data_IF_622687780914
#
_entry.id   IF_622687780914
#
_cell.length_a   1.000
_cell.length_b   1.000
_cell.length_c   1.000
_cell.angle_alpha   90.00
_cell.angle_beta   90.00
_cell.angle_gamma   90.00
#
_symmetry.space_group_name_H-M   'P 1'
#
loop_
_entity.id
_entity.type
_entity.pdbx_description
1 polymer ?
#
# COMPACT_ATOMS: atom_id res chain seq x y z
N UNK A 1 12.78 3.81 24.12
CA UNK A 1 12.02 2.01 23.66
C UNK A 1 10.94 2.86 23.36
N UNK A 2 10.26 2.24 22.10
CA UNK A 2 9.28 2.44 21.27
C UNK A 2 7.78 1.50 21.98
N UNK A 3 6.21 1.86 22.05
CA UNK A 3 5.61 1.52 22.42
C UNK A 3 4.82 0.53 21.29
N UNK A 4 4.44 -0.32 21.54
CA UNK A 4 3.68 -1.17 20.19
C UNK A 4 2.35 -0.24 19.79
N UNK A 5 1.44 0.61 20.37
CA UNK A 5 0.68 1.56 20.36
C UNK A 5 1.42 2.88 19.50
N UNK A 6 2.60 3.63 20.06
CA UNK A 6 3.51 4.36 19.22
C UNK A 6 3.72 3.75 17.62
N UNK A 7 3.96 2.66 17.99
CA UNK A 7 4.47 2.07 16.25
C UNK A 7 3.15 1.87 15.64
N UNK A 8 2.08 0.93 16.07
CA UNK A 8 0.84 1.34 15.62
C UNK A 8 0.28 2.50 14.55
N UNK A 9 0.52 3.17 15.79
CA UNK A 9 0.27 4.92 15.13
C UNK A 9 1.24 5.33 14.11
N UNK A 10 2.35 5.03 13.89
CA UNK A 10 2.96 5.12 13.10
C UNK A 10 2.91 4.30 11.36
N UNK A 11 2.57 3.27 11.54
CA UNK A 11 2.34 2.73 10.76
C UNK A 11 0.79 3.00 9.86
N UNK A 12 -0.33 3.48 10.97
CA UNK A 12 -1.35 4.24 9.90
C UNK A 12 -1.26 5.41 9.89
N UNK A 13 -0.02 6.04 10.45
CA UNK A 13 0.29 7.35 9.32
C UNK A 13 0.94 6.95 7.85
N UNK A 14 1.32 5.90 7.91
CA UNK A 14 2.03 5.47 6.47
C UNK A 14 0.99 4.91 5.57
N UNK A 15 0.43 4.70 6.17
CA UNK A 15 -1.02 4.29 5.62
C UNK A 15 -1.61 5.36 5.32
N UNK A 16 -1.80 6.09 5.89
CA UNK A 16 -2.77 7.44 5.35
C UNK A 16 -2.35 8.37 4.69
N UNK A 17 -0.76 8.43 4.47
CA UNK A 17 0.15 9.30 3.90
C UNK A 17 0.01 8.45 1.79
N UNK A 18 -0.11 7.04 2.52
CA UNK A 18 -0.05 6.40 0.98
C UNK A 18 -1.70 6.36 0.20
N UNK A 19 -2.37 6.89 0.54
CA UNK A 19 -3.99 6.58 0.45
C UNK A 19 -4.70 5.76 0.38
N UNK A 20 -4.54 4.80 1.93
CA UNK A 20 -5.29 3.70 2.37
C UNK A 20 -6.10 4.44 2.91
N UNK A 21 -7.64 3.77 2.82
CA UNK A 21 -8.29 3.76 4.05
C UNK A 21 -8.34 3.35 5.01
N UNK A 22 -8.45 3.80 6.06
CA UNK A 22 -7.95 3.07 7.24
C UNK A 22 -9.47 3.41 8.32
N UNK A 23 -9.60 1.71 8.73
CA UNK A 23 -10.58 1.82 10.10
C UNK A 23 -9.97 0.44 10.94
N UNK A 24 -10.69 0.98 12.16
CA UNK A 24 -10.78 -0.48 13.28
C UNK A 24 -11.92 -1.80 12.87
N UNK A 25 -11.18 -2.79 13.19
CA UNK A 25 -12.13 -3.64 13.17
C UNK A 25 -11.83 -5.38 13.66
N UNK A 26 -12.89 -5.86 14.20
CA UNK A 26 -12.30 -6.84 14.32
C UNK A 26 -12.27 -8.27 13.36
N UNK A 27 -10.99 -8.97 13.49
CA UNK A 27 -10.36 -9.66 12.21
C UNK A 27 -10.10 -11.24 13.31
N UNK A 28 -10.85 -12.16 12.91
CA UNK A 28 -10.97 -13.40 14.46
C UNK A 28 -11.14 -12.91 15.28
N UNK A 29 -10.17 -13.32 16.84
CA UNK A 29 -10.41 -12.64 17.93
C UNK A 29 -9.38 -11.73 18.09
N UNK A 30 -8.78 -11.05 17.37
CA UNK A 30 -8.09 -9.58 17.61
C UNK A 30 -8.81 -8.28 16.80
N UNK A 31 -8.88 -6.98 17.91
CA UNK A 31 -8.90 -6.14 17.53
C UNK A 31 -7.96 -5.67 16.69
N UNK A 32 -7.90 -5.19 15.06
CA UNK A 32 -7.13 -4.85 14.29
C UNK A 32 -7.31 -3.58 13.76
N UNK A 33 -6.45 -2.99 13.38
CA UNK A 33 -6.17 -1.75 12.83
C UNK A 33 -6.25 -2.16 10.64
N UNK A 34 -7.12 -1.83 10.10
CA UNK A 34 -7.18 -2.08 8.63
C UNK A 34 -6.79 -0.89 7.80
N UNK A 35 -5.66 -1.13 7.09
CA UNK A 35 -5.61 -0.44 5.86
C UNK A 35 -6.46 -0.49 4.58
N UNK A 36 -6.73 -0.04 3.68
CA UNK A 36 -7.20 -0.95 1.92
C UNK A 36 -6.81 0.00 1.60
N UNK A 37 -6.20 -0.32 0.15
CA UNK A 37 -6.44 0.81 -1.03
C UNK A 37 -6.00 -0.59 -2.10
N UNK A 38 -6.53 0.13 -3.05
CA UNK A 38 -6.14 0.00 -4.50
C UNK A 38 -4.93 0.23 -5.37
N UNK A 39 -4.45 -0.90 -5.98
CA UNK A 39 -2.85 -0.42 -6.68
C UNK A 39 -2.41 -1.06 -8.41
N UNK A 40 -2.00 -1.12 -8.76
CA UNK A 40 -1.45 -1.46 -9.85
C UNK A 40 0.18 -1.78 -10.19
N UNK A 41 -0.31 -3.37 -9.82
CA UNK A 41 1.09 -4.46 -10.25
C UNK A 41 1.78 -3.92 -11.54
N UNK A 42 2.36 -2.44 -11.91
CA UNK A 42 2.28 -2.19 -13.34
C UNK A 42 3.57 -3.16 -13.93
N UNK A 43 4.38 -3.93 -13.37
CA UNK A 43 5.12 -4.99 -13.92
C UNK A 43 4.23 -6.27 -14.10
N UNK A 44 2.84 -6.47 -13.61
CA UNK A 44 2.34 -7.70 -13.76
C UNK A 44 1.09 -7.33 -14.19
N UNK A 45 0.96 -6.00 -14.77
CA UNK A 45 -0.16 -5.37 -15.33
C UNK A 45 -1.78 -6.22 -14.75
N UNK A 46 -1.97 -6.12 -13.56
CA UNK A 46 -2.57 -6.90 -12.46
C UNK A 46 -3.12 -5.57 -11.88
N UNK A 47 -4.45 -5.43 -11.79
CA UNK A 47 -4.72 -4.45 -10.86
C UNK A 47 -5.27 -5.36 -9.06
N UNK A 48 -4.46 -4.77 -8.16
CA UNK A 48 -4.34 -5.31 -6.76
C UNK A 48 -5.29 -4.69 -5.83
N UNK A 49 -6.02 -5.36 -4.69
CA UNK A 49 -6.31 -4.87 -3.85
C UNK A 49 -5.25 -5.15 -2.27
N UNK A 50 -5.02 -4.17 -1.79
CA UNK A 50 -3.71 -4.24 -0.36
C UNK A 50 -4.29 -3.94 0.83
N UNK A 51 -4.88 -4.97 1.23
CA UNK A 51 -4.82 -4.92 2.98
C UNK A 51 -3.53 -4.61 3.50
N UNK A 52 -3.47 -3.95 4.24
CA UNK A 52 -2.43 -4.22 5.97
C UNK A 52 -2.99 -4.40 7.09
N UNK A 53 -3.22 -5.04 7.16
CA UNK A 53 -3.95 -5.86 8.59
C UNK A 53 -2.87 -5.62 10.21
N UNK A 54 -3.25 -5.00 10.80
CA UNK A 54 -2.03 -5.16 11.94
C UNK A 54 -3.22 -4.59 13.75
N UNK A 55 -2.28 -6.09 14.25
CA UNK A 55 -2.53 -6.17 15.50
C UNK A 55 -1.79 -6.21 16.80
N UNK A 56 -2.18 -5.55 17.95
CA UNK A 56 -1.24 -5.62 19.07
C UNK A 56 -0.79 -6.72 19.91
N UNK A 57 0.23 -6.81 20.43
CA UNK A 57 0.27 -8.19 20.90
C UNK A 57 1.56 -8.18 22.10
N UNK A 58 1.01 -8.01 23.64
CA UNK A 58 2.38 -8.37 24.70
C UNK A 58 3.32 -9.33 24.27
N UNK A 59 3.14 -10.52 23.67
CA UNK A 59 4.02 -11.68 23.22
C UNK A 59 3.27 -12.47 22.03
N UNK A 60 4.56 -12.45 20.95
CA UNK A 60 4.43 -13.08 20.00
C UNK A 60 4.58 -14.77 19.96
N UNK A 61 3.80 -15.36 19.67
CA UNK A 61 4.14 -16.86 19.07
C UNK A 61 3.64 -17.52 17.89
N UNK A 62 4.60 -18.20 17.58
CA UNK A 62 4.37 -18.76 16.21
C UNK A 62 2.61 -19.08 15.83
N UNK A 63 2.39 -19.95 16.55
CA UNK A 63 0.74 -20.01 16.10
C UNK A 63 0.08 -18.94 15.85
N UNK A 64 0.34 -17.47 17.10
CA UNK A 64 -0.49 -16.41 16.63
C UNK A 64 0.19 -15.72 15.39
N UNK A 65 1.01 -15.63 14.92
CA UNK A 65 1.27 -15.29 13.42
C UNK A 65 0.73 -15.82 12.58
N UNK A 66 0.55 -17.32 12.69
CA UNK A 66 0.14 -18.50 11.61
C UNK A 66 -2.07 -17.78 11.75
N UNK A 67 -1.94 -17.79 12.79
CA UNK A 67 -3.80 -17.97 12.63
C UNK A 67 -3.99 -16.28 12.54
N UNK A 68 -3.42 -15.50 12.73
CA UNK A 68 -3.75 -14.07 12.30
C UNK A 68 -3.15 -13.77 11.08
N UNK A 69 -2.60 -14.34 10.14
CA UNK A 69 -1.62 -14.21 8.76
C UNK A 69 -3.63 -14.60 8.13
N UNK A 70 -4.07 -16.30 8.61
CA UNK A 70 -5.06 -16.92 8.04
C UNK A 70 -6.64 -15.82 7.70
N UNK A 71 -6.63 -15.37 9.07
CA UNK A 71 -8.05 -14.93 9.61
C UNK A 71 -8.17 -12.95 8.72
N UNK A 72 -6.56 -12.56 9.05
CA UNK A 72 -6.36 -11.34 7.87
C UNK A 72 -6.93 -11.56 6.18
N UNK A 73 -6.14 -12.55 6.06
CA UNK A 73 -6.80 -12.98 4.54
C UNK A 73 -7.61 -13.14 4.13
N UNK A 74 -8.70 -14.07 4.90
CA UNK A 74 -10.04 -14.56 5.09
C UNK A 74 -10.72 -13.44 5.11
N UNK A 75 -10.34 -12.53 6.29
CA UNK A 75 -11.13 -11.13 6.04
C UNK A 75 -10.62 -10.40 5.03
N UNK A 76 -9.56 -10.22 4.21
CA UNK A 76 -9.37 -9.38 2.95
C UNK A 76 -10.15 -10.08 1.80
N UNK A 77 -10.41 -11.32 1.85
CA UNK A 77 -11.06 -12.04 0.70
C UNK A 77 -12.34 -12.18 0.80
N UNK A 78 -12.99 -12.04 1.77
CA UNK A 78 -14.45 -11.70 1.76
C UNK A 78 -14.89 -10.39 1.74
N UNK A 79 -14.07 -9.01 1.84
CA UNK A 79 -14.44 -7.92 1.72
C UNK A 79 -14.05 -7.73 0.48
N UNK A 80 -13.09 -8.11 -0.07
CA UNK A 80 -13.40 -8.17 -1.91
C UNK A 80 -14.47 -9.60 -2.58
N UNK A 81 -15.13 -10.14 -1.58
CA UNK A 81 -16.18 -11.11 -2.77
C UNK A 81 -16.38 -12.16 -2.92
N UNK A 82 -15.37 -12.86 -2.20
CA UNK A 82 -15.35 -14.31 -1.36
C UNK A 82 -14.66 -15.16 -2.46
N UNK A 83 -14.07 -14.73 -3.49
CA UNK A 83 -13.70 -15.31 -4.78
C UNK A 83 -14.52 -15.40 -6.59
N UNK A 84 -15.77 -15.19 -6.34
CA UNK A 84 -16.28 -15.44 -7.50
C UNK A 84 -16.17 -14.14 -8.27
N UNK A 85 -15.62 -14.23 -8.91
CA UNK A 85 -15.39 -13.06 -10.44
C UNK A 85 -14.21 -12.28 -9.96
N UNK A 86 -13.50 -12.96 -9.51
CA UNK A 86 -11.86 -11.93 -9.15
C UNK A 86 -11.54 -11.89 -10.71
N UNK A 87 -11.46 -9.83 -10.93
CA UNK A 87 -10.52 -9.80 -11.79
C UNK A 87 -9.63 -8.85 -11.39
N UNK A 88 -9.53 -8.72 -9.92
CA UNK A 88 -8.46 -8.49 -8.86
C UNK A 88 -7.79 -8.97 -7.91
N UNK A 89 -6.95 -9.15 -8.22
CA UNK A 89 -5.71 -10.17 -7.29
C UNK A 89 -5.65 -8.86 -5.63
N UNK A 90 -5.70 -10.04 -4.76
CA UNK A 90 -5.46 -9.72 -3.51
C UNK A 90 -4.03 -9.80 -3.10
N UNK A 91 -3.63 -8.88 -2.17
CA UNK A 91 -2.56 -8.54 -1.43
C UNK A 91 -3.02 -8.33 0.39
N UNK A 92 -2.22 -9.35 0.79
CA UNK A 92 -2.82 -9.26 2.85
C UNK A 92 -1.12 -9.13 3.39
N UNK A 93 -0.97 -7.97 3.46
CA UNK A 93 0.33 -7.99 4.31
C UNK A 93 -0.44 -7.81 6.26
N UNK A 94 -0.27 -8.97 6.72
CA UNK A 94 -0.81 -9.15 8.14
C UNK A 94 0.32 -8.72 9.21
N UNK A 95 0.18 -7.71 10.11
CA UNK A 95 1.32 -7.03 10.76
C UNK A 95 0.98 -7.59 12.23
N UNK A 96 1.99 -8.26 13.17
CA UNK A 96 2.15 -8.26 14.58
C UNK A 96 2.69 -7.36 15.04
N UNK A 97 2.41 -6.61 16.19
CA UNK A 97 3.66 -5.16 16.80
C UNK A 97 3.48 -6.22 17.95
N UNK A 98 4.25 -6.45 18.63
CA UNK A 98 4.68 -7.15 20.22
C UNK A 98 5.68 -6.72 20.56
N UNK A 99 5.67 -6.77 21.92
CA UNK A 99 6.73 -6.44 22.63
C UNK A 99 7.92 -7.74 23.10
N UNK A 100 7.57 -8.67 22.74
CA UNK A 100 8.58 -9.38 22.64
C UNK A 100 7.97 -11.01 21.14
N UNK A 101 8.98 -11.68 21.29
CA UNK A 101 8.64 -12.36 20.29
C UNK A 101 9.21 -14.32 20.44
N UNK A 102 8.51 -15.12 20.14
CA UNK A 102 9.29 -16.73 20.40
C UNK A 102 10.13 -16.66 19.00
N UNK A 103 11.53 -17.42 18.50
CA UNK A 103 12.01 -17.71 17.70
C UNK A 103 11.60 -18.24 16.49
N UNK A 104 9.91 -19.04 16.90
CA UNK A 104 9.27 -19.55 16.32
C UNK A 104 8.62 -18.84 15.48
N UNK A 105 7.96 -17.98 16.52
CA UNK A 105 7.58 -16.53 15.44
C UNK A 105 7.80 -15.98 14.97
N UNK A 106 9.40 -15.77 14.43
CA UNK A 106 9.76 -14.68 13.81
C UNK A 106 10.26 -15.77 12.82
N UNK A 107 10.47 -17.16 13.22
CA UNK A 107 10.56 -18.06 11.97
C UNK A 107 9.61 -18.43 10.76
N UNK A 108 8.15 -17.54 11.54
CA UNK A 108 6.61 -18.03 10.69
C UNK A 108 6.54 -17.03 10.04
N UNK A 109 6.90 -15.29 10.83
CA UNK A 109 7.21 -14.44 9.69
C UNK A 109 7.92 -14.23 8.71
N UNK A 110 8.79 -14.89 8.69
CA UNK A 110 10.17 -14.75 7.89
C UNK A 110 9.70 -16.08 6.22
N UNK A 111 8.62 -16.56 7.24
CA UNK A 111 8.47 -17.96 6.06
C UNK A 111 8.09 -17.49 4.83
N UNK A 112 8.31 -18.26 3.19
CA UNK A 112 8.26 -17.50 1.86
C UNK A 112 6.71 -17.15 2.01
N UNK A 113 6.45 -16.27 0.56
CA UNK A 113 5.02 -15.82 0.84
C UNK A 113 4.04 -17.03 0.68
N UNK A 114 2.76 -17.20 1.10
CA UNK A 114 2.08 -18.31 0.58
C UNK A 114 0.78 -17.13 -0.22
N UNK A 115 1.12 -17.89 -1.64
CA UNK A 115 0.04 -18.12 -1.95
C UNK A 115 -1.48 -18.58 -2.59
N UNK A 116 -2.50 -18.21 -2.92
CA UNK A 116 -3.67 -19.05 -3.02
C UNK A 116 -3.83 -17.77 -4.48
N UNK A 117 -5.85 -18.94 -5.17
CA UNK A 117 -5.49 -18.71 -6.26
C UNK A 117 -6.29 -17.14 -5.43
N UNK A 118 -5.86 -16.03 -6.57
CA UNK A 118 -6.49 -14.63 -6.33
C UNK A 118 -5.57 -13.92 -5.13
N UNK A 119 -4.80 -14.95 -4.64
CA UNK A 119 -4.71 -14.01 -2.84
C UNK A 119 -3.72 -14.32 -2.15
N UNK A 120 -2.34 -13.08 -2.18
CA UNK A 120 -1.34 -13.71 -1.99
C UNK A 120 -1.38 -13.09 0.36
N UNK A 121 -0.70 -14.02 1.04
CA UNK A 121 -0.34 -13.34 2.06
C UNK A 121 1.06 -13.72 2.67
N UNK A 122 1.74 -12.29 3.27
CA UNK A 122 2.20 -12.09 3.53
C UNK A 122 2.21 -11.72 5.28
N UNK A 123 2.71 -12.88 6.24
CA UNK A 123 3.03 -12.32 7.53
C UNK A 123 4.24 -11.14 8.00
N UNK A 124 4.26 -10.37 8.76
CA UNK A 124 4.92 -9.38 9.05
C UNK A 124 4.93 -9.45 10.70
N UNK A 125 5.77 -9.60 11.14
CA UNK A 125 5.94 -9.58 12.60
C UNK A 125 6.93 -8.41 13.31
N UNK A 126 6.94 -7.32 13.78
CA UNK A 126 7.45 -6.22 14.68
C UNK A 126 7.51 -6.51 16.18
N UNK A 127 9.02 -7.28 16.32
CA UNK A 127 9.16 -7.06 17.77
C UNK A 127 9.82 -5.91 18.43
N UNK A 128 9.34 -5.13 18.69
CA UNK A 128 9.70 -3.74 19.78
C UNK A 128 10.73 -3.92 20.95
N UNK A 129 10.60 -4.93 21.34
CA UNK A 129 11.32 -5.44 22.39
C UNK A 129 12.74 -5.25 21.90
N UNK A 130 13.25 -5.88 20.28
CA UNK A 130 14.51 -6.18 19.87
C UNK A 130 14.71 -5.14 18.85
N UNK A 131 13.62 -4.58 18.60
CA UNK A 131 13.81 -3.31 17.51
C UNK A 131 13.89 -4.06 16.24
N UNK A 132 13.22 -5.15 16.30
CA UNK A 132 13.59 -6.19 14.68
C UNK A 132 12.14 -6.77 14.10
N UNK A 133 12.46 -5.97 12.81
CA UNK A 133 10.92 -6.70 11.48
C UNK A 133 11.49 -8.11 11.20
N UNK A 134 10.73 -8.95 11.47
CA UNK A 134 10.40 -10.33 11.07
C UNK A 134 9.61 -10.54 9.88
N UNK A 135 9.81 -10.56 8.32
CA UNK A 135 9.14 -10.72 7.50
C UNK A 135 10.38 -11.62 6.11
N UNK A 136 9.58 -12.57 5.27
CA UNK A 136 9.97 -12.55 3.81
C UNK A 136 10.51 -11.45 2.83
N UNK A 137 11.96 -11.67 2.70
CA UNK A 137 12.22 -10.13 1.78
C UNK A 137 13.07 -11.10 0.29
N UNK A 138 12.66 -12.12 0.27
CA UNK A 138 13.16 -13.49 -0.77
C UNK A 138 12.35 -12.91 -2.31
N UNK A 139 12.60 -13.49 -3.43
CA UNK A 139 11.64 -13.44 -4.57
C UNK A 139 11.41 -15.49 -5.10
N UNK A 140 10.24 -15.19 -5.18
CA UNK A 140 10.01 -16.36 -6.09
C UNK A 140 10.15 -15.86 -7.42
N UNK A 141 10.72 -17.30 -8.15
CA UNK A 141 10.79 -17.62 -9.61
C UNK A 141 9.63 -17.41 -10.44
N UNK A 142 8.00 -17.41 -10.07
CA UNK A 142 7.10 -17.34 -10.32
C UNK A 142 6.54 -16.33 -9.68
N UNK A 143 6.20 -15.18 -10.07
CA UNK A 143 5.61 -13.85 -9.80
C UNK A 143 6.47 -12.86 -9.25
N UNK A 144 7.80 -12.52 -9.68
CA UNK A 144 8.82 -11.76 -9.47
C UNK A 144 8.67 -10.24 -9.50
N UNK A 145 7.63 -9.86 -10.22
CA UNK A 145 7.13 -8.66 -10.31
C UNK A 145 5.83 -8.12 -9.48
N UNK A 146 5.33 -9.33 -8.69
CA UNK A 146 4.42 -9.42 -8.13
C UNK A 146 5.11 -8.99 -6.66
N UNK A 147 6.14 -10.03 -6.58
CA UNK A 147 7.15 -10.65 -5.15
C UNK A 147 7.61 -8.99 -4.81
N UNK A 148 8.34 -8.32 -5.77
CA UNK A 148 8.41 -6.82 -5.61
C UNK A 148 7.69 -6.02 -5.52
N UNK A 149 6.62 -5.85 -6.07
CA UNK A 149 5.29 -4.95 -5.25
C UNK A 149 5.37 -5.30 -3.85
N UNK A 150 4.97 -6.47 -3.52
CA UNK A 150 4.56 -6.88 -2.18
C UNK A 150 5.56 -6.23 -1.33
N UNK A 151 6.99 -6.66 -1.35
CA UNK A 151 8.08 -6.54 -0.81
C UNK A 151 8.10 -4.88 -1.04
N UNK A 152 7.60 -4.39 -1.68
CA UNK A 152 7.60 -2.67 -1.78
C UNK A 152 6.93 -2.08 -0.49
N UNK A 153 5.46 -2.40 -0.93
CA UNK A 153 4.07 -2.16 0.26
C UNK A 153 5.02 -2.73 1.62
N UNK A 154 5.33 -4.06 1.80
CA UNK A 154 6.02 -4.14 3.38
C UNK A 154 6.93 -3.01 3.75
N UNK A 155 7.77 -2.69 2.92
CA UNK A 155 8.90 -1.80 3.63
C UNK A 155 8.28 -0.18 3.55
N UNK A 156 7.30 0.00 2.98
CA UNK A 156 6.26 1.04 2.91
C UNK A 156 5.26 1.39 4.37
N UNK A 157 5.15 0.29 4.40
CA UNK A 157 4.02 -0.06 5.75
C UNK A 157 4.88 0.26 7.14
N UNK A 158 5.99 -1.08 7.19
CA UNK A 158 6.76 -1.14 8.19
C UNK A 158 8.01 -0.93 8.29
N UNK A 159 8.15 0.47 8.81
CA UNK A 159 9.26 0.77 9.59
C UNK A 159 10.13 -0.12 10.13
N UNK A 160 11.94 0.59 10.25
CA UNK A 160 12.17 -0.47 11.36
C UNK A 160 12.07 0.14 12.98
N UNK A 161 11.78 -0.21 14.09
CA UNK A 161 10.88 0.22 15.34
C UNK A 161 12.65 1.58 15.32
N UNK A 162 13.20 1.34 15.19
CA UNK A 162 14.63 2.65 15.18
C UNK A 162 14.07 3.47 14.62
N UNK A 163 13.66 3.47 13.24
CA UNK A 163 12.87 4.48 12.73
C UNK A 163 12.05 5.33 13.27
N UNK A 164 11.06 4.46 13.81
CA UNK A 164 9.96 5.54 14.60
C UNK A 164 10.54 6.03 15.74
N UNK A 165 10.97 5.14 16.67
CA UNK A 165 11.77 6.18 17.92
C UNK A 165 12.14 7.20 17.66
N UNK A 166 12.91 7.08 16.48
CA UNK A 166 13.60 8.80 16.07
C UNK A 166 12.71 10.06 15.85
N UNK A 167 12.13 9.49 15.00
CA UNK A 167 10.64 10.58 14.78
C UNK A 167 10.12 10.62 16.23
N UNK A 168 9.44 9.61 16.68
CA UNK A 168 9.26 10.22 18.20
C UNK A 168 9.69 10.87 19.24
N UNK A 169 11.44 10.73 18.88
CA UNK A 169 12.11 11.50 19.86
C UNK A 169 12.37 12.96 19.07
N UNK A 170 12.67 13.35 17.71
CA UNK A 170 13.01 14.24 17.56
C UNK A 170 12.31 15.70 17.84
N UNK A 171 12.55 17.07 18.21
CA UNK A 171 11.87 18.07 18.59
C UNK A 171 10.70 17.94 17.10
N UNK A 172 9.77 18.17 17.55
CA UNK A 172 8.60 18.88 16.48
C UNK A 172 9.32 19.22 15.52
N UNK A 173 9.25 19.04 14.29
CA UNK A 173 9.78 20.36 13.09
C UNK A 173 9.26 21.23 13.30
N UNK A 174 10.31 22.54 13.96
CA UNK A 174 10.29 23.95 14.27
C UNK A 174 9.61 24.45 13.13
N UNK A 175 9.06 25.76 12.78
CA UNK A 175 8.53 26.66 12.10
C UNK A 175 10.07 26.16 10.94
N UNK A 176 10.09 26.04 9.90
CA UNK A 176 10.80 25.62 8.99
C UNK A 176 11.59 26.77 8.75
N UNK A 177 13.03 27.12 9.18
CA UNK A 177 14.08 28.12 8.56
C UNK A 177 13.76 28.65 7.22
N UNK A 178 12.34 29.87 7.09
CA UNK A 178 12.67 30.18 5.33
C UNK A 178 13.66 30.30 4.33
N UNK A 179 13.88 29.25 3.51
CA UNK A 179 14.68 29.48 2.34
C UNK A 179 15.23 30.64 1.77
N UNK A 180 16.76 30.96 2.47
CA UNK A 180 17.06 31.90 2.29
C UNK A 180 17.01 32.17 0.58
N UNK A 181 16.73 33.33 0.11
CA UNK A 181 16.31 33.91 -1.30
C UNK A 181 17.93 33.54 -1.47
N UNK A 182 18.19 32.86 -2.59
CA UNK A 182 19.46 33.07 -3.18
C UNK A 182 19.20 34.69 -3.32
N UNK A 183 21.17 35.11 -2.81
CA UNK A 183 21.08 36.37 -3.64
C UNK A 183 21.41 36.46 -4.69
N UNK A 184 20.93 37.69 -5.13
CA UNK A 184 21.06 37.67 -7.16
C UNK A 184 22.14 37.71 -7.60
N UNK A 185 22.51 37.03 -8.50
CA UNK A 185 24.11 36.99 -9.23
C UNK A 185 24.21 38.49 -9.22
N UNK A 186 25.70 38.89 -9.08
CA UNK A 186 26.43 39.86 -9.30
C UNK A 186 26.71 39.90 -10.65
N UNK A 187 26.31 40.83 -11.74
CA UNK A 187 25.80 41.44 -12.93
C UNK A 187 27.66 41.44 -13.19
N UNK A 188 27.83 40.37 -13.77
CA UNK A 188 29.46 40.79 -15.28
C UNK A 188 28.77 41.92 -16.25
N UNK A 189 29.25 42.53 -16.94
CA UNK A 189 29.19 43.81 -17.58
C UNK A 189 29.67 42.51 -19.05
N UNK A 190 28.27 42.36 -20.02
CA UNK A 190 28.25 41.92 -21.48
C UNK A 190 28.73 42.63 -22.25
N UNK A 191 29.74 42.48 -23.25
CA UNK A 191 29.84 42.69 -24.23
C UNK A 191 28.76 43.10 -25.33
N UNK A 192 28.69 44.20 -26.18
CA UNK A 192 27.52 44.69 -26.75
C UNK A 192 27.49 44.04 -28.17
N UNK A 193 27.02 43.05 -28.43
CA UNK A 193 26.71 42.45 -29.79
C UNK A 193 25.48 43.20 -30.79
N UNK A 194 25.41 43.28 -31.47
CA UNK A 194 24.60 44.36 -32.48
C UNK A 194 23.16 42.99 -32.75
N UNK A 195 21.80 44.23 -33.16
CA UNK A 195 20.25 43.78 -33.18
C UNK A 195 20.47 42.80 -34.44
N UNK A 196 20.62 41.28 -34.84
CA UNK A 196 19.95 41.28 -36.28
C UNK A 196 18.65 40.97 -35.91
N UNK A 197 17.97 41.64 -36.73
CA UNK A 197 16.10 41.44 -37.25
C UNK A 197 15.88 40.01 -37.87
N UNK A 198 15.17 39.73 -36.70
CA UNK A 198 14.28 38.25 -36.72
C UNK A 198 13.12 38.49 -37.24
N UNK A 199 12.52 38.14 -38.56
CA UNK A 199 11.16 38.21 -39.40
C UNK A 199 10.40 37.21 -38.86
N UNK A 200 9.04 37.72 -38.10
CA UNK A 200 8.14 36.62 -37.76
C UNK A 200 7.32 35.67 -38.95
N UNK A 201 7.62 34.85 -38.29
CA UNK A 201 6.51 33.79 -39.66
C UNK A 201 5.23 33.84 -39.76
N UNK A 202 4.31 33.83 -40.96
CA UNK A 202 3.19 33.70 -40.88
C UNK A 202 2.50 32.24 -40.39
N UNK A 203 1.33 32.48 -39.27
CA UNK A 203 0.23 31.68 -39.75
C UNK A 203 -0.52 32.34 -40.66
N UNK A 204 -1.72 31.44 -41.07
CA UNK A 204 -2.43 30.21 -40.26
C UNK A 204 -2.62 29.06 -41.63
N UNK A 205 -3.83 27.84 -40.88
CA UNK A 205 -4.26 27.43 -41.73
C UNK A 205 -4.52 25.97 -41.12
N UNK A 206 -5.59 25.28 -40.66
CA UNK A 206 -6.90 23.91 -41.07
C UNK A 206 -7.10 23.75 -39.56
N UNK A 207 -7.94 23.62 -38.95
CA UNK A 207 -8.53 23.25 -38.06
C UNK A 207 -9.24 21.40 -38.94
N UNK A 208 -9.12 20.33 -38.77
CA UNK A 208 -10.01 19.29 -39.02
C UNK A 208 -10.87 19.13 -38.07
N UNK A 209 -12.04 19.04 -38.89
CA UNK A 209 -13.51 18.84 -38.41
C UNK A 209 -13.48 17.04 -39.03
N UNK A 210 -13.80 16.30 -37.61
CA UNK A 210 -14.18 15.00 -37.67
C UNK A 210 -15.34 14.36 -37.69
N UNK A 211 -15.57 13.82 -38.95
CA UNK A 211 -17.25 12.92 -39.02
C UNK A 211 -17.26 11.93 -38.45
N UNK A 212 -18.06 11.65 -37.61
CA UNK A 212 -18.65 10.43 -37.17
C UNK A 212 -18.78 9.81 -35.87
N UNK A 213 -19.87 10.15 -35.23
CA UNK A 213 -20.71 9.48 -34.07
C UNK A 213 -21.04 7.73 -34.60
N UNK A 214 -20.44 6.84 -34.21
CA UNK A 214 -20.58 5.58 -33.95
C UNK A 214 -22.05 5.34 -33.37
N UNK A 215 -23.13 4.26 -33.56
CA UNK A 215 -24.46 4.23 -33.06
C UNK A 215 -24.35 4.16 -31.82
N UNK A 216 -25.29 4.58 -30.73
CA UNK A 216 -25.74 4.36 -29.75
C UNK A 216 -26.42 2.71 -29.65
N UNK A 217 -26.05 1.71 -28.27
CA UNK A 217 -26.83 0.57 -28.68
C UNK A 217 -27.44 0.42 -27.78
N UNK A 218 -29.04 -0.07 -27.92
CA UNK A 218 -30.08 -0.22 -26.76
C UNK A 218 -29.36 -0.84 -25.34
N UNK A 219 -30.00 -0.64 -24.57
CA UNK A 219 -29.95 -1.07 -22.62
C UNK A 219 -30.69 -2.34 -23.06
N UNK A 220 -30.46 -3.47 -22.27
CA UNK A 220 -31.13 -4.37 -21.51
C UNK A 220 -32.11 -3.92 -20.85
N UNK A 221 -33.70 -4.28 -21.06
CA UNK A 221 -34.51 -4.50 -20.34
C UNK A 221 -34.70 -5.10 -18.86
N UNK A 222 -35.42 -4.73 -18.19
CA UNK A 222 -35.61 -5.23 -16.33
C UNK A 222 -36.48 -6.02 -16.13
N UNK A 223 -36.64 -7.84 -16.56
CA UNK A 223 -37.08 -8.54 -15.99
C UNK A 223 -36.17 -9.73 -15.34
N UNK A 224 -36.52 -10.07 -14.25
CA UNK A 224 -37.40 -10.23 -13.55
C UNK A 224 -37.16 -10.69 -12.13
N UNK A 225 -37.43 -10.29 -11.04
CA UNK A 225 -37.19 -11.04 -9.53
C UNK A 225 -37.66 -12.40 -9.59
N UNK A 226 -36.79 -12.81 -7.98
CA UNK A 226 -36.38 -14.12 -7.79
C UNK A 226 -37.83 -15.48 -7.72
N UNK A 227 -37.38 -16.99 -8.42
CA UNK A 227 -38.41 -17.47 -7.93
C UNK A 227 -37.53 -18.37 -6.52
N UNK A 228 -38.16 -18.13 -5.17
CA UNK A 228 -37.87 -19.24 -4.37
C UNK A 228 -40.01 -19.36 -3.97
N UNK A 229 -39.65 -20.32 -3.15
CA UNK A 229 -38.97 -21.23 -2.61
C UNK A 229 -39.77 -22.87 -2.37
N UNK A 230 -38.94 -23.69 -1.70
CA UNK A 230 -40.10 -24.75 -1.39
C UNK A 230 -38.78 -25.92 -0.25
N UNK A 231 -39.54 -26.36 0.88
CA UNK A 231 -39.08 -26.77 1.74
C UNK A 231 -38.97 -28.29 1.67
N UNK A 232 -38.16 -29.10 2.30
CA UNK A 232 -38.72 -30.57 2.75
C UNK A 232 -37.67 -31.41 3.78
#
# INVERSE_FOLDING_TARGET
MISTRQYVDAVAQRMQGRGARIYEQQVGPMHALVGVKSDFAALALSPMQVYVVVCELGHASGHAVTNFGLQAQNHAKAAVGGGRGFTTGVVTVAGIIAESSDPDAQTRAAAPTQMSFGSTLRPVLVDVGTGQVHTWTGTQFVGAAVMGFIRDQVHAFFPSPAEVAQRAGGPAPGPHPHPQQPMPPQQQPYPQHAPTQQQPPPYPGAVPQYPGQPPQHPQPGPYGPPQQPYPY
#
